data_IF_861435442218
#
_entry.id   IF_861435442218
#
_cell.length_a   1.000
_cell.length_b   1.000
_cell.length_c   1.000
_cell.angle_alpha   90.00
_cell.angle_beta   90.00
_cell.angle_gamma   90.00
#
_symmetry.space_group_name_H-M   'P 1'
#
loop_
_entity.id
_entity.type
_entity.pdbx_description
1 polymer ?
#
# COMPACT_ATOMS: atom_id res chain seq x y z
N UNK A 1 19.93 -1.53 -14.48
CA UNK A 1 20.12 -2.58 -12.64
C UNK A 1 18.68 -2.83 -12.15
N UNK A 2 17.88 -3.20 -12.79
CA UNK A 2 16.41 -2.87 -12.69
C UNK A 2 15.68 -4.71 -12.52
N UNK A 3 16.49 -5.60 -13.36
CA UNK A 3 15.93 -7.36 -13.06
C UNK A 3 16.37 -7.95 -12.07
N UNK A 4 17.13 -7.81 -11.45
CA UNK A 4 17.68 -8.58 -10.46
C UNK A 4 16.34 -8.27 -9.26
N UNK A 5 16.25 -6.94 -8.78
CA UNK A 5 15.16 -6.98 -7.90
C UNK A 5 14.23 -7.48 -8.19
N UNK A 6 13.86 -7.43 -8.76
CA UNK A 6 12.07 -8.13 -9.56
C UNK A 6 12.37 -9.69 -9.15
N UNK A 7 13.54 -10.58 -9.95
CA UNK A 7 13.78 -11.99 -10.02
C UNK A 7 13.73 -12.47 -8.03
N UNK A 8 14.71 -11.27 -7.06
CA UNK A 8 14.83 -11.84 -6.02
C UNK A 8 13.17 -11.50 -5.04
N UNK A 9 12.19 -10.55 -5.46
CA UNK A 9 10.99 -10.52 -4.63
C UNK A 9 10.62 -11.30 -4.94
N UNK A 10 10.15 -12.15 -6.04
CA UNK A 10 9.40 -13.51 -6.59
C UNK A 10 9.54 -14.54 -5.46
N UNK A 11 10.66 -14.63 -5.08
CA UNK A 11 11.15 -16.33 -4.47
C UNK A 11 10.81 -15.57 -2.92
N UNK A 12 10.89 -14.46 -2.01
CA UNK A 12 10.79 -13.98 -0.56
C UNK A 12 8.72 -14.24 -0.73
N UNK A 13 7.84 -14.33 -1.83
CA UNK A 13 6.60 -14.54 -1.98
C UNK A 13 5.90 -15.75 -0.90
N UNK A 14 6.41 -16.81 -0.77
CA UNK A 14 5.50 -17.94 -0.07
C UNK A 14 5.55 -17.89 1.64
N UNK A 15 4.55 -17.49 1.89
CA UNK A 15 4.58 -17.43 3.51
C UNK A 15 4.45 -16.14 4.85
N UNK A 16 5.06 -14.50 3.82
CA UNK A 16 4.60 -13.38 5.01
C UNK A 16 3.23 -13.37 4.71
N UNK A 17 2.40 -13.27 5.78
CA UNK A 17 1.53 -12.66 6.33
C UNK A 17 2.14 -10.96 6.27
N UNK A 18 1.78 -10.39 5.43
CA UNK A 18 2.28 -8.73 5.58
C UNK A 18 1.89 -8.24 6.57
N UNK A 19 2.72 -8.27 8.35
CA UNK A 19 2.41 -7.45 9.31
C UNK A 19 2.88 -6.18 9.09
N UNK A 20 2.11 -5.25 8.53
CA UNK A 20 2.19 -3.71 8.53
C UNK A 20 2.84 -3.52 9.42
N UNK A 21 3.77 -3.21 10.07
CA UNK A 21 4.74 -3.21 11.00
C UNK A 21 4.37 -1.25 11.62
N UNK A 22 5.54 -0.80 11.47
CA UNK A 22 5.42 1.15 11.48
C UNK A 22 4.40 2.29 10.46
N UNK A 23 4.33 1.47 9.40
CA UNK A 23 3.62 1.96 8.53
C UNK A 23 4.98 2.78 7.70
N UNK A 24 5.78 2.46 7.95
CA UNK A 24 7.61 3.70 7.16
C UNK A 24 7.23 3.13 5.58
N UNK A 25 6.78 2.66 4.68
CA UNK A 25 6.52 2.27 3.66
C UNK A 25 5.58 2.59 2.54
N UNK A 26 6.21 3.07 1.37
CA UNK A 26 4.90 4.08 0.65
C UNK A 26 3.56 2.96 -0.08
N UNK A 27 2.65 3.80 0.13
CA UNK A 27 1.08 3.67 0.02
C UNK A 27 0.81 3.17 -1.10
N UNK A 28 1.94 3.59 -2.35
CA UNK A 28 1.17 3.37 -3.62
C UNK A 28 2.19 2.62 -4.40
N UNK A 29 3.50 2.13 -3.73
CA UNK A 29 4.73 1.59 -4.99
C UNK A 29 5.40 0.54 -3.36
N UNK A 30 5.07 0.71 -2.28
CA UNK A 30 5.34 -0.90 -1.66
C UNK A 30 4.79 -1.98 -1.64
N UNK A 31 5.19 -3.48 -1.74
CA UNK A 31 3.87 -4.50 -1.29
C UNK A 31 3.85 -4.46 0.27
N UNK A 32 2.41 -3.92 0.15
CA UNK A 32 1.87 -4.39 1.35
C UNK A 32 0.51 -4.93 1.39
N UNK A 33 -0.03 -4.92 0.57
CA UNK A 33 -1.23 -5.69 -0.28
C UNK A 33 -1.01 -7.08 -0.62
N UNK A 34 -1.59 -8.13 -0.32
CA UNK A 34 -1.31 -9.37 -0.95
C UNK A 34 -1.65 -9.51 -2.25
N UNK A 35 -2.72 -8.64 -2.63
CA UNK A 35 -2.62 -8.38 -4.29
C UNK A 35 -1.06 -7.30 -4.73
N UNK A 36 -0.11 -6.73 -4.04
CA UNK A 36 0.92 -6.19 -4.54
C UNK A 36 0.60 -4.41 -4.31
N UNK A 37 1.19 -4.08 -5.42
CA UNK A 37 1.05 -2.50 -5.32
C UNK A 37 -0.52 -1.95 -5.46
N UNK A 38 -0.72 -0.85 -4.90
CA UNK A 38 -1.78 -0.45 -4.96
C UNK A 38 -2.01 0.33 -6.64
N UNK A 39 -0.58 1.02 -6.72
CA UNK A 39 -0.25 1.22 -8.10
C UNK A 39 -0.72 0.30 -9.45
N UNK A 40 -0.99 -0.86 -8.99
CA UNK A 40 -1.40 -1.68 -9.75
C UNK A 40 -2.73 -2.37 -10.25
N UNK A 41 -3.36 -2.15 -8.86
CA UNK A 41 -4.85 -2.05 -8.69
C UNK A 41 -5.50 -0.78 -8.97
N UNK A 42 -5.30 0.65 -9.35
CA UNK A 42 -5.50 1.87 -9.42
C UNK A 42 -4.96 2.36 -10.77
N UNK A 43 -5.43 2.52 -11.92
CA UNK A 43 -4.71 2.75 -13.09
C UNK A 43 -4.62 4.51 -13.10
N UNK A 44 -4.80 4.93 -12.23
CA UNK A 44 -4.54 6.48 -12.33
C UNK A 44 -4.73 6.85 -11.08
N UNK A 45 -3.17 7.45 -10.94
CA UNK A 45 -2.84 8.00 -9.25
C UNK A 45 -2.43 9.26 -9.47
N UNK A 46 -3.15 10.23 -8.63
CA UNK A 46 -2.40 11.60 -8.40
C UNK A 46 -1.07 11.73 -8.14
N UNK A 47 -0.12 12.53 -8.86
CA UNK A 47 1.15 12.75 -8.21
C UNK A 47 1.45 13.42 -7.16
N UNK A 48 0.52 14.28 -6.32
CA UNK A 48 0.39 14.96 -4.86
C UNK A 48 0.74 13.94 -4.01
N UNK A 49 -0.09 12.48 -4.46
CA UNK A 49 -0.55 11.55 -3.18
C UNK A 49 1.07 10.29 -3.36
N UNK A 50 1.88 10.57 -4.16
CA UNK A 50 3.24 9.85 -4.73
C UNK A 50 3.71 9.74 -3.41
N UNK A 51 3.91 10.12 -2.13
CA UNK A 51 4.88 10.41 -1.57
C UNK A 51 3.85 10.35 0.10
N UNK A 52 2.85 9.80 0.08
CA UNK A 52 2.38 9.06 0.59
C UNK A 52 2.44 7.77 1.13
N UNK A 53 2.74 7.69 2.74
CA UNK A 53 3.69 6.47 3.36
C UNK A 53 2.29 6.09 3.74
N UNK A 54 2.21 4.45 3.98
CA UNK A 54 0.79 4.01 5.39
C UNK A 54 0.53 4.42 6.50
N UNK A 55 1.39 4.96 7.07
CA UNK A 55 1.27 5.36 8.45
C UNK A 55 0.78 6.83 7.75
N UNK A 56 1.17 7.82 7.35
CA UNK A 56 0.36 9.23 7.48
C UNK A 56 -0.98 9.02 6.84
N UNK A 57 -1.81 7.61 5.86
CA UNK A 57 -3.21 7.30 6.03
C UNK A 57 -3.50 6.85 7.10
N UNK A 58 -3.06 6.12 7.75
CA UNK A 58 -3.49 5.25 9.10
C UNK A 58 -3.39 6.26 10.55
N UNK A 59 -4.33 6.84 10.87
CA UNK A 59 -4.85 7.77 12.34
C UNK A 59 -5.89 7.32 12.92
N UNK A 60 -5.43 7.34 14.36
CA UNK A 60 -6.64 6.83 15.59
C UNK A 60 -7.33 5.35 14.83
N UNK A 61 -6.08 4.32 14.98
CA UNK A 61 -6.58 3.16 14.39
C UNK A 61 -8.02 2.62 13.12
N UNK A 62 -7.83 4.04 12.60
CA UNK A 62 -8.66 3.83 10.83
C UNK A 62 -7.73 4.41 9.60
N UNK A 63 -8.03 4.35 8.49
CA UNK A 63 -7.19 4.48 7.18
C UNK A 63 -8.08 5.93 7.25
N UNK A 64 -7.30 6.82 6.60
CA UNK A 64 -7.98 8.48 6.77
C UNK A 64 -7.71 8.51 4.77
N UNK A 65 -8.85 8.18 3.96
CA UNK A 65 -8.58 8.51 3.12
C UNK A 65 -8.83 9.84 2.57
N UNK A 66 -9.82 10.55 3.23
CA UNK A 66 -9.68 12.40 3.38
C UNK A 66 -8.39 13.03 2.97
N UNK A 67 -7.00 12.63 3.34
CA UNK A 67 -5.50 13.41 2.83
C UNK A 67 -5.34 12.71 1.81
N UNK A 68 -5.73 12.09 1.12
CA UNK A 68 -5.67 12.13 -0.56
C UNK A 68 -5.99 12.81 -1.41
N UNK A 69 -5.73 13.65 -2.49
CA UNK A 69 -5.75 14.07 -3.33
C UNK A 69 -6.81 13.92 -4.61
N UNK A 70 -6.62 12.44 -4.64
CA UNK A 70 -7.64 11.59 -5.52
C UNK A 70 -8.79 10.84 -4.53
N UNK A 71 -9.82 10.91 -5.47
CA UNK A 71 -10.72 9.90 -4.89
C UNK A 71 -10.00 8.42 -5.45
N UNK A 72 -10.10 7.40 -3.97
CA UNK A 72 -10.11 5.99 -4.00
C UNK A 72 -11.17 5.70 -4.07
N UNK A 73 -11.83 4.45 -5.46
CA UNK A 73 -12.86 3.68 -5.29
C UNK A 73 -13.41 3.16 -4.50
N UNK A 74 -14.34 2.66 -4.06
CA UNK A 74 -15.42 1.87 -2.36
C UNK A 74 -14.66 0.46 -2.52
N UNK A 75 -14.67 -0.03 -3.72
CA UNK A 75 -14.02 -1.32 -4.38
C UNK A 75 -12.76 -1.54 -3.43
N UNK A 76 -11.42 -0.57 -4.14
CA UNK A 76 -9.99 -0.65 -3.21
C UNK A 76 -9.79 -0.44 -2.20
N UNK A 77 -10.83 0.31 -1.36
CA UNK A 77 -10.65 0.90 0.15
C UNK A 77 -11.28 -0.05 0.84
N UNK A 78 -12.36 -1.34 0.23
CA UNK A 78 -12.16 -2.04 1.29
C UNK A 78 -11.32 -3.36 1.07
N UNK A 79 -10.58 -3.61 -0.05
CA UNK A 79 -8.87 -4.31 0.28
C UNK A 79 -8.25 -3.93 1.14
N UNK A 80 -7.92 -2.14 0.70
CA UNK A 80 -7.45 -1.45 1.93
C UNK A 80 -7.91 -2.15 3.58
N UNK A 81 -8.64 -1.74 3.58
CA UNK A 81 -9.61 -1.68 5.24
C UNK A 81 -9.68 -3.34 5.59
N UNK A 82 -9.24 -4.41 4.76
CA UNK A 82 -9.19 -5.65 5.37
C UNK A 82 -7.88 -6.04 5.84
N UNK A 83 -6.57 -4.57 5.55
CA UNK A 83 -5.14 -4.90 6.39
C UNK A 83 -5.04 -3.72 6.99
N UNK A 84 -5.45 -4.15 8.78
CA UNK A 84 -5.32 -3.01 9.21
C UNK A 84 -3.29 -2.70 9.98
N UNK A 85 -2.76 -1.70 9.76
CA UNK A 85 -1.67 -1.33 10.59
C UNK A 85 -1.82 -2.00 12.32
N UNK A 86 -0.87 -2.70 12.75
CA UNK A 86 -0.45 -3.51 13.90
C UNK A 86 0.28 -2.21 15.01
N UNK A 87 -0.52 -1.31 15.57
CA UNK A 87 -0.23 -0.37 16.23
C UNK A 87 0.59 -0.66 17.44
#
# INVERSE_FOLDING_TARGET
MWRSLVKTFTQLREGFIYKLGVGDISFWFDHWLEEGHLSNIVEHMNVLDANYKVKDLWTNGAWDFSKLAMYIPEAVRYHIMANPISS
#
